data_IF_556431202438
#
_entry.id   IF_556431202438
#
_cell.length_a   1.000
_cell.length_b   1.000
_cell.length_c   1.000
_cell.angle_alpha   90.00
_cell.angle_beta   90.00
_cell.angle_gamma   90.00
#
_symmetry.space_group_name_H-M   'P 1'
#
loop_
_entity.id
_entity.type
_entity.pdbx_description
1 polymer ?
#
# COMPACT_ATOMS: atom_id res chain seq x y z
N UNK A 1 38.10 25.22 22.80
CA UNK A 1 38.89 24.61 21.59
C UNK A 1 39.01 23.20 21.09
N UNK A 2 39.74 22.81 22.64
CA UNK A 2 40.25 21.20 22.48
C UNK A 2 38.60 20.29 22.74
N UNK A 3 37.80 21.05 23.30
CA UNK A 3 36.36 19.62 23.87
C UNK A 3 35.59 19.75 22.17
N UNK A 4 36.00 20.28 21.20
CA UNK A 4 35.57 20.50 20.12
C UNK A 4 36.20 19.93 19.16
N UNK A 5 37.53 19.56 19.22
CA UNK A 5 38.05 18.55 18.70
C UNK A 5 38.19 17.22 18.89
N UNK A 6 38.31 16.46 20.43
CA UNK A 6 37.69 15.36 20.56
C UNK A 6 36.12 15.03 20.18
N UNK A 7 35.54 15.56 20.49
CA UNK A 7 33.75 15.39 19.63
C UNK A 7 34.01 15.02 18.20
N UNK A 8 34.48 15.52 17.68
CA UNK A 8 34.97 15.63 15.98
C UNK A 8 35.22 14.27 15.60
N UNK A 9 36.40 14.13 16.60
CA UNK A 9 37.19 12.41 16.08
C UNK A 9 36.25 11.26 16.97
N UNK A 10 35.68 11.89 17.73
CA UNK A 10 34.83 10.22 18.69
C UNK A 10 33.72 10.15 17.57
N UNK A 11 33.38 11.15 16.97
CA UNK A 11 31.96 10.87 15.99
C UNK A 11 32.69 10.31 14.03
N UNK A 12 33.99 10.66 14.04
CA UNK A 12 34.72 10.06 12.89
C UNK A 12 34.80 8.69 13.01
N UNK A 13 35.38 8.29 14.28
CA UNK A 13 35.62 6.74 14.67
C UNK A 13 34.05 6.21 14.89
N UNK A 14 33.43 6.55 15.62
CA UNK A 14 31.71 5.81 15.46
C UNK A 14 31.82 5.75 13.72
N UNK A 15 31.31 6.55 13.00
CA UNK A 15 31.16 6.56 11.78
C UNK A 15 31.75 5.66 10.71
N UNK A 16 33.42 5.64 11.31
CA UNK A 16 33.79 4.51 10.49
C UNK A 16 33.56 3.04 10.83
N UNK A 17 33.27 2.87 12.35
CA UNK A 17 32.47 1.84 12.46
C UNK A 17 31.08 1.14 12.05
N UNK A 18 30.40 1.74 11.76
CA UNK A 18 28.93 1.98 10.57
C UNK A 18 29.23 1.94 9.87
N UNK A 19 30.55 2.55 8.85
CA UNK A 19 30.65 2.24 7.80
C UNK A 19 30.88 0.74 7.56
N UNK A 20 31.71 0.32 8.29
CA UNK A 20 32.27 -1.16 8.34
C UNK A 20 31.53 -1.97 8.30
N UNK A 21 30.67 -1.78 9.68
CA UNK A 21 29.56 -3.21 9.61
C UNK A 21 28.40 -2.78 8.46
N UNK A 22 28.00 -1.85 7.99
CA UNK A 22 26.94 -1.62 6.76
C UNK A 22 27.80 -2.54 6.11
N UNK A 23 28.43 -2.19 5.50
CA UNK A 23 29.14 -2.76 4.20
C UNK A 23 29.75 -4.40 3.93
N UNK A 24 29.56 -4.69 5.38
CA UNK A 24 29.84 -6.66 5.66
C UNK A 24 28.97 -7.15 4.80
N UNK A 25 29.30 -8.11 4.37
CA UNK A 25 28.50 -9.25 3.86
C UNK A 25 27.33 -9.03 4.37
N UNK A 26 27.10 -9.29 5.57
CA UNK A 26 25.60 -9.51 6.12
C UNK A 26 25.11 -7.71 5.89
N UNK A 27 25.67 -6.90 6.31
CA UNK A 27 24.92 -5.57 5.80
C UNK A 27 24.54 -5.54 4.62
N UNK A 28 25.42 -6.15 3.80
CA UNK A 28 24.83 -5.49 2.32
C UNK A 28 23.18 -6.54 1.71
N UNK A 29 23.46 -7.75 2.81
CA UNK A 29 22.37 -8.98 2.46
C UNK A 29 21.01 -7.97 2.99
N UNK A 30 20.99 -7.13 4.50
CA UNK A 30 20.32 -6.87 5.02
C UNK A 30 19.72 -5.60 4.15
N UNK A 31 20.53 -4.71 3.37
CA UNK A 31 19.97 -3.86 2.58
C UNK A 31 19.34 -4.28 1.08
N UNK A 32 20.21 -5.42 0.67
CA UNK A 32 19.20 -5.85 -0.43
C UNK A 32 17.83 -6.80 -0.14
N UNK A 33 17.67 -6.98 1.30
CA UNK A 33 16.44 -7.69 1.66
C UNK A 33 15.36 -6.83 1.42
N UNK A 34 16.03 -5.89 2.46
CA UNK A 34 15.14 -4.24 2.62
C UNK A 34 14.69 -3.70 1.38
N UNK A 35 15.53 -3.44 0.93
CA UNK A 35 15.55 -2.15 -0.22
C UNK A 35 15.21 -2.90 -1.41
N UNK A 36 15.27 -4.22 -1.77
CA UNK A 36 14.76 -4.43 -3.07
C UNK A 36 13.73 -5.87 -2.93
N UNK A 37 13.95 -7.30 -1.87
CA UNK A 37 12.77 -7.86 -1.45
C UNK A 37 11.66 -7.43 -1.34
N UNK A 38 11.85 -6.60 0.03
CA UNK A 38 10.53 -6.37 0.78
C UNK A 38 10.13 -5.28 -0.24
N UNK A 39 10.11 -4.58 -1.51
CA UNK A 39 9.58 -3.70 -2.12
C UNK A 39 8.54 -4.69 -3.34
N UNK A 40 9.43 -5.80 -3.81
CA UNK A 40 9.15 -6.82 -4.55
C UNK A 40 7.82 -7.61 -3.63
N UNK A 41 7.89 -8.23 -2.69
CA UNK A 41 7.13 -8.70 -1.95
C UNK A 41 5.68 -7.70 -1.60
N UNK A 42 6.00 -6.64 -1.43
CA UNK A 42 4.94 -5.39 -1.22
C UNK A 42 4.16 -5.38 -2.41
N UNK A 43 4.44 -4.98 -3.56
CA UNK A 43 3.89 -4.99 -5.01
C UNK A 43 3.07 -6.33 -5.25
N UNK A 44 3.55 -7.84 -5.31
CA UNK A 44 3.22 -8.71 -5.16
C UNK A 44 1.80 -8.29 -4.48
N UNK A 45 1.87 -8.14 -2.84
CA UNK A 45 0.05 -8.22 -2.22
C UNK A 45 -0.66 -7.05 -3.12
N UNK A 46 0.17 -5.92 -3.36
CA UNK A 46 -1.16 -5.03 -4.36
C UNK A 46 -1.53 -5.88 -5.75
N UNK A 47 -1.35 -6.68 -6.05
CA UNK A 47 -1.77 -7.46 -6.97
C UNK A 47 -2.78 -8.21 -6.42
N UNK A 48 -2.57 -9.45 -5.36
CA UNK A 48 -3.64 -9.74 -4.91
C UNK A 48 -4.60 -9.44 -4.37
N UNK A 49 -5.44 -8.07 -4.22
CA UNK A 49 -6.03 -7.01 -3.54
C UNK A 49 -5.33 -6.89 -2.20
N UNK A 50 -5.35 -5.54 -1.79
CA UNK A 50 -4.97 -5.43 -0.42
C UNK A 50 -6.14 -5.73 0.33
N UNK A 51 -6.04 -6.95 1.41
CA UNK A 51 -7.75 -6.99 2.10
C UNK A 51 -8.23 -5.91 2.20
N UNK A 52 -8.36 -4.55 2.26
CA UNK A 52 -8.85 -3.19 1.82
C UNK A 52 -9.73 -3.31 0.90
N UNK A 53 -10.09 -4.13 0.05
CA UNK A 53 -10.89 -4.01 -1.02
C UNK A 53 -12.65 -4.48 -0.85
N UNK A 54 -12.36 -5.50 -0.06
CA UNK A 54 -13.73 -6.22 -0.04
C UNK A 54 -14.69 -5.23 0.88
N UNK A 55 -14.07 -3.99 1.32
CA UNK A 55 -15.09 -3.47 2.64
C UNK A 55 -15.13 -1.96 1.66
N UNK A 56 -14.43 -2.00 0.60
CA UNK A 56 -14.49 -0.38 -0.30
C UNK A 56 -15.47 0.10 -0.45
N UNK A 57 -16.18 1.68 -0.37
CA UNK A 57 -17.10 2.02 -0.93
C UNK A 57 -17.26 3.63 -1.49
N UNK A 58 -17.33 3.88 -2.36
CA UNK A 58 -16.98 5.51 -2.67
C UNK A 58 -17.86 6.82 -2.21
N UNK A 59 -16.88 6.55 -0.67
CA UNK A 59 -17.46 7.47 0.32
C UNK A 59 -16.22 9.04 0.30
N UNK A 60 -15.58 9.49 -1.26
CA UNK A 60 -15.04 10.42 -1.15
C UNK A 60 -14.21 11.12 -0.34
N UNK A 61 -13.31 10.29 0.38
CA UNK A 61 -12.29 10.16 1.50
C UNK A 61 -10.78 10.55 0.83
N UNK A 62 -9.97 10.66 1.63
CA UNK A 62 -8.65 10.87 0.63
C UNK A 62 -8.05 9.47 0.96
N UNK A 63 -8.44 8.76 2.20
CA UNK A 63 -7.50 7.41 2.30
C UNK A 63 -8.30 6.43 1.62
N UNK A 64 -9.12 6.46 1.12
CA UNK A 64 -9.78 5.27 0.03
C UNK A 64 -9.40 5.55 -1.26
N UNK A 65 -8.86 6.58 -1.71
CA UNK A 65 -8.11 7.49 -3.18
C UNK A 65 -6.46 6.55 -2.67
N UNK A 66 -6.00 6.75 -1.86
CA UNK A 66 -4.65 6.75 -1.42
C UNK A 66 -4.46 4.88 -1.10
N UNK A 67 -5.53 4.42 -1.13
CA UNK A 67 -5.52 2.48 -0.57
C UNK A 67 -5.81 2.23 -2.18
N UNK A 68 -6.65 2.84 -3.08
CA UNK A 68 -6.54 2.47 -4.70
C UNK A 68 -5.32 2.41 -5.50
N UNK A 69 -4.93 3.87 -4.81
CA UNK A 69 -3.56 3.82 -5.62
C UNK A 69 -2.00 2.84 -5.58
N UNK A 70 -2.25 2.50 -4.14
CA UNK A 70 -1.35 1.28 -3.96
C UNK A 70 -2.16 -0.18 -4.07
N UNK A 71 -2.91 -0.06 -4.95
CA UNK A 71 -3.65 -1.47 -5.75
C UNK A 71 -3.23 -1.77 -7.33
N UNK A 72 -3.29 -2.85 -7.61
CA UNK A 72 -3.71 -3.15 -8.79
C UNK A 72 -4.87 -2.61 -9.68
N UNK A 73 -4.82 -1.60 -10.72
CA UNK A 73 -3.47 -1.94 -11.70
C UNK A 73 -2.99 -0.06 -11.63
N UNK A 74 -3.06 0.60 -10.70
CA UNK A 74 -3.20 2.14 -10.40
C UNK A 74 -1.30 2.04 -10.18
N UNK A 75 -1.16 1.06 -9.26
CA UNK A 75 0.46 1.02 -8.93
C UNK A 75 1.15 0.20 -10.17
N UNK A 76 1.19 0.16 -10.67
CA UNK A 76 2.09 -0.55 -12.06
C UNK A 76 2.54 0.56 -12.93
N UNK A 77 2.16 1.42 -12.99
CA UNK A 77 2.27 2.61 -13.78
C UNK A 77 3.73 3.17 -13.17
N UNK A 78 4.05 3.14 -12.13
CA UNK A 78 5.21 3.68 -10.78
C UNK A 78 5.97 2.67 -10.66
N UNK A 79 5.81 1.35 -11.00
CA UNK A 79 6.45 -0.03 -10.91
C UNK A 79 8.21 0.13 -11.84
N UNK A 80 8.19 0.76 -12.96
CA UNK A 80 9.17 0.60 -13.83
C UNK A 80 10.34 1.97 -13.32
N UNK A 81 9.96 2.61 -12.71
CA UNK A 81 10.75 3.35 -11.48
C UNK A 81 11.58 2.52 -10.51
N UNK A 82 10.46 2.08 -9.67
CA UNK A 82 11.03 1.40 -8.76
C UNK A 82 11.47 0.57 -9.24
N UNK A 83 11.10 -0.80 -10.39
CA UNK A 83 12.31 -1.45 -10.49
C UNK A 83 13.83 -1.05 -11.48
N UNK A 84 14.04 0.13 -11.65
CA UNK A 84 15.56 1.26 -12.21
C UNK A 84 15.96 1.07 -10.72
N UNK A 85 15.63 1.74 -9.67
CA UNK A 85 15.97 1.92 -8.48
C UNK A 85 16.59 0.65 -7.35
N UNK A 86 15.60 -1.07 -7.57
CA UNK A 86 15.87 -2.31 -7.21
C UNK A 86 17.40 -2.66 -7.97
N UNK A 87 17.30 -2.29 -9.24
CA UNK A 87 18.71 -3.14 -10.14
C UNK A 87 19.92 -2.11 -9.26
N UNK A 88 19.29 -0.39 -9.64
CA UNK A 88 20.70 0.32 -8.88
C UNK A 88 21.34 -0.15 -7.84
N UNK A 89 20.46 -0.26 -7.06
CA UNK A 89 20.36 -0.52 -5.65
C UNK A 89 21.51 -1.78 -5.69
N UNK A 90 21.12 -2.90 -6.25
CA UNK A 90 21.71 -4.20 -6.01
C UNK A 90 23.05 -4.00 -7.00
N UNK A 91 23.13 -3.57 -7.99
CA UNK A 91 24.30 -3.22 -8.62
C UNK A 91 25.40 -2.11 -7.70
N UNK A 92 25.36 -1.30 -6.74
CA UNK A 92 26.13 -0.88 -5.97
C UNK A 92 26.62 -1.61 -4.35
N UNK A 93 25.63 -2.22 -4.21
CA UNK A 93 25.79 -3.32 -2.96
C UNK A 93 26.26 -4.72 -3.60
N UNK A 94 26.50 -5.16 -4.88
CA UNK A 94 27.02 -5.85 -5.63
C UNK A 94 28.85 -5.31 -5.45
N UNK A 95 29.19 -4.15 -6.11
CA UNK A 95 30.24 -3.60 -6.11
C UNK A 95 30.19 -2.56 -6.27
N UNK A 96 30.24 -1.48 -5.32
CA UNK A 96 29.94 0.38 -5.03
C UNK A 96 31.12 0.62 -5.85
N UNK A 97 32.27 0.34 -5.78
CA UNK A 97 33.33 1.27 -6.34
C UNK A 97 33.63 1.33 -7.86
N UNK A 98 33.05 -0.10 -8.28
CA UNK A 98 33.05 -0.15 -9.89
C UNK A 98 31.56 0.16 -10.46
N UNK A 99 30.23 0.27 -9.69
CA UNK A 99 28.75 0.41 -10.95
C UNK A 99 29.10 2.03 -10.22
N UNK A 100 28.89 2.39 -8.92
CA UNK A 100 28.80 3.82 -7.88
C UNK A 100 29.42 4.91 -9.23
N UNK A 101 29.88 4.61 -10.25
CA UNK A 101 30.56 5.85 -10.95
C UNK A 101 29.77 6.25 -12.33
N UNK A 102 28.86 4.88 -12.99
CA UNK A 102 27.82 5.50 -13.50
C UNK A 102 26.84 6.05 -13.33
N UNK A 103 26.50 6.77 -14.29
CA UNK A 103 25.02 8.02 -13.70
C UNK A 103 23.97 7.54 -13.87
N UNK A 104 23.99 6.09 -14.74
CA UNK A 104 22.65 5.68 -14.63
C UNK A 104 21.88 4.85 -13.34
N UNK A 105 23.35 4.17 -12.74
CA UNK A 105 23.06 3.77 -11.47
C UNK A 105 22.70 4.65 -10.70
N UNK A 106 23.55 5.85 -10.40
CA UNK A 106 23.33 6.87 -9.57
C UNK A 106 22.38 7.18 -9.28
N UNK A 107 21.85 7.27 -10.57
CA UNK A 107 20.05 8.15 -10.92
C UNK A 107 19.08 7.30 -10.41
N UNK A 108 19.06 6.06 -10.79
CA UNK A 108 18.40 5.34 -10.25
C UNK A 108 18.06 4.98 -8.76
N UNK A 109 19.42 5.29 -8.32
CA UNK A 109 19.66 4.78 -6.57
C UNK A 109 19.34 6.48 -5.73
N UNK A 110 19.49 7.50 -6.03
CA UNK A 110 18.53 8.65 -6.07
C UNK A 110 16.96 8.94 -6.44
N UNK A 111 16.79 7.96 -7.62
CA UNK A 111 14.90 7.67 -8.02
C UNK A 111 14.26 7.37 -6.47
N UNK A 112 15.26 6.37 -5.86
CA UNK A 112 14.75 5.02 -5.02
C UNK A 112 14.39 6.52 -3.73
N UNK A 113 15.19 7.35 -3.30
CA UNK A 113 14.40 7.86 -2.06
C UNK A 113 13.15 8.54 -2.65
N UNK A 114 13.09 9.50 -3.44
CA UNK A 114 11.39 9.91 -3.49
C UNK A 114 10.44 9.11 -4.10
N UNK A 115 10.66 8.03 -4.64
CA UNK A 115 9.61 6.66 -4.32
C UNK A 115 9.16 5.95 -3.48
N UNK A 116 10.55 5.99 -2.53
CA UNK A 116 9.90 4.95 -1.18
C UNK A 116 9.45 6.54 -0.47
N UNK A 117 9.75 7.52 -0.53
CA UNK A 117 8.62 8.51 0.33
C UNK A 117 7.43 8.47 -0.55
N UNK A 118 7.15 8.51 -1.72
CA UNK A 118 6.04 8.56 -2.11
C UNK A 118 4.79 7.50 -1.53
N UNK A 119 5.74 6.28 -1.91
CA UNK A 119 5.12 5.21 -1.48
C UNK A 119 4.54 5.24 0.54
N UNK A 120 5.97 5.48 0.69
CA UNK A 120 5.52 6.13 2.18
C UNK A 120 4.21 6.44 2.50
N UNK A 121 4.03 7.80 1.90
CA UNK A 121 2.79 8.79 2.31
C UNK A 121 1.51 7.88 1.56
N UNK A 122 1.61 7.32 0.75
CA UNK A 122 0.58 6.55 0.14
C UNK A 122 0.01 4.99 0.82
N UNK A 123 0.87 4.64 1.64
CA UNK A 123 0.62 3.58 2.68
C UNK A 123 -0.12 4.28 4.00
N UNK A 124 1.26 5.06 3.97
CA UNK A 124 0.39 5.73 5.68
C UNK A 124 -0.39 6.19 5.62
N UNK A 125 -1.04 7.36 4.91
CA UNK A 125 -1.74 8.53 4.88
C UNK A 125 -3.44 8.18 5.06
N UNK A 126 -3.74 7.07 4.83
CA UNK A 126 -5.09 6.21 4.86
C UNK A 126 -5.42 6.57 6.26
N UNK A 127 -4.32 5.72 7.08
CA UNK A 127 -4.00 5.63 8.66
C UNK A 127 -3.60 6.89 9.36
N UNK A 128 -3.12 7.44 9.07
CA UNK A 128 -2.29 8.84 8.90
C UNK A 128 -3.65 9.78 9.39
N UNK A 129 -4.70 9.68 8.82
CA UNK A 129 -6.08 10.47 8.80
C UNK A 129 -6.44 9.96 9.81
N UNK A 130 -7.30 8.60 10.01
CA UNK A 130 -7.82 7.96 11.14
C UNK A 130 -6.92 8.26 12.49
N UNK A 131 -5.55 8.46 12.46
CA UNK A 131 -4.47 8.81 13.30
C UNK A 131 -4.95 9.78 14.63
N UNK A 132 -5.49 11.02 13.70
CA UNK A 132 -6.09 12.13 14.28
C UNK A 132 -7.15 11.85 15.43
N UNK A 133 -7.70 10.91 15.15
CA UNK A 133 -8.74 10.27 16.16
C UNK A 133 -8.31 9.27 17.30
N UNK A 134 -6.86 8.94 16.97
CA UNK A 134 -6.35 8.00 18.17
C UNK A 134 -4.34 7.89 18.28
N UNK A 135 -4.52 8.78 19.50
CA UNK A 135 -2.97 8.92 20.02
C UNK A 135 -2.19 7.75 20.35
N UNK A 136 -2.90 6.41 20.31
CA UNK A 136 -2.19 5.04 20.34
C UNK A 136 -0.96 4.65 19.29
N UNK A 137 -1.92 4.96 17.87
CA UNK A 137 -0.84 4.83 16.52
C UNK A 137 0.06 5.47 16.28
N UNK A 138 0.70 6.81 16.57
CA UNK A 138 1.88 8.02 16.89
C UNK A 138 3.06 7.05 17.77
N UNK A 139 2.11 6.91 18.80
CA UNK A 139 3.05 5.95 19.93
C UNK A 139 3.49 4.91 19.19
N UNK A 140 2.90 3.44 18.80
CA UNK A 140 2.92 2.36 17.61
C UNK A 140 4.34 3.02 16.65
N UNK A 141 4.08 4.07 16.10
CA UNK A 141 4.84 4.20 14.64
C UNK A 141 6.22 4.80 15.23
N UNK A 142 6.49 5.60 16.26
CA UNK A 142 7.49 6.54 17.30
C UNK A 142 8.12 5.40 17.82
N UNK A 143 7.33 4.48 18.66
CA UNK A 143 8.42 3.21 18.89
C UNK A 143 8.35 2.06 17.76
N UNK A 144 7.91 2.35 17.08
CA UNK A 144 8.22 1.44 15.69
C UNK A 144 9.95 1.83 15.32
N UNK A 145 9.40 3.17 14.61
CA UNK A 145 10.88 3.61 14.14
C UNK A 145 11.80 2.97 15.45
N UNK A 146 11.74 3.66 17.06
CA UNK A 146 12.88 3.86 17.80
C UNK A 146 13.01 1.80 17.93
N UNK A 147 12.28 1.08 18.24
CA UNK A 147 12.51 -0.31 17.95
C UNK A 147 13.41 -0.78 16.69
N UNK A 148 12.74 -0.43 15.60
CA UNK A 148 13.40 -0.53 14.21
C UNK A 148 14.95 0.06 15.00
N UNK A 149 15.26 1.11 14.58
CA UNK A 149 16.49 1.49 14.87
C UNK A 149 17.20 0.93 16.01
N UNK A 150 16.69 0.54 17.21
CA UNK A 150 17.54 -0.08 18.23
C UNK A 150 17.81 -1.10 18.03
N UNK A 151 16.78 -2.20 17.20
CA UNK A 151 16.82 -3.65 16.47
C UNK A 151 17.93 -3.73 16.01
N UNK A 152 18.02 -2.85 14.40
CA UNK A 152 18.92 -2.98 13.35
C UNK A 152 20.81 -3.07 14.41
N UNK A 153 20.45 -1.71 15.30
CA UNK A 153 21.81 -1.58 15.92
C UNK A 153 22.31 -2.85 16.71
N UNK A 154 21.58 -3.19 17.26
CA UNK A 154 21.66 -4.79 18.52
C UNK A 154 21.79 -5.99 17.21
N UNK A 155 21.24 -6.31 16.33
CA UNK A 155 21.58 -6.95 15.46
C UNK A 155 22.96 -7.06 14.78
N UNK A 156 23.02 -5.78 14.44
CA UNK A 156 24.52 -5.63 13.59
C UNK A 156 25.69 -5.38 14.78
N UNK A 157 25.39 -5.17 16.03
CA UNK A 157 26.29 -5.27 16.91
C UNK A 157 26.76 -6.61 17.75
N UNK A 158 25.33 -7.70 17.70
CA UNK A 158 25.43 -8.92 18.42
C UNK A 158 26.39 -9.58 17.09
N UNK A 159 25.74 -9.68 15.72
CA UNK A 159 26.49 -10.49 14.56
C UNK A 159 28.10 -9.82 14.56
N UNK A 160 28.24 -8.62 14.53
CA UNK A 160 29.86 -8.18 14.57
C UNK A 160 30.75 -8.26 15.76
N UNK A 161 30.23 -8.58 17.14
CA UNK A 161 30.86 -8.89 17.82
C UNK A 161 31.02 -10.59 18.23
N UNK A 162 30.24 -11.57 17.29
CA UNK A 162 30.50 -12.96 16.77
C UNK A 162 31.62 -13.51 16.13
N UNK A 163 31.88 -12.22 14.87
CA UNK A 163 32.36 -11.98 14.27
C UNK A 163 33.96 -11.50 14.71
N UNK A 164 33.46 -10.62 15.35
CA UNK A 164 35.23 -10.44 16.04
C UNK A 164 35.77 -11.31 17.37
N UNK A 165 35.04 -12.22 17.76
CA UNK A 165 35.38 -13.53 18.54
C UNK A 165 35.78 -14.74 17.54
N UNK A 166 35.76 -14.18 15.92
CA UNK A 166 35.83 -15.51 15.57
C UNK A 166 37.45 -15.02 14.84
N UNK A 167 37.72 -13.95 14.73
CA UNK A 167 39.10 -13.11 14.19
C UNK A 167 39.82 -12.13 15.51
N UNK A 168 39.69 -11.84 16.49
CA UNK A 168 40.26 -11.91 17.66
C UNK A 168 41.26 -12.59 18.45
N UNK A 169 42.10 -12.72 18.78
CA UNK A 169 43.08 -13.56 18.98
C UNK A 169 43.25 -13.49 20.27
N UNK A 170 42.34 -14.30 21.22
CA UNK A 170 42.46 -14.38 22.86
C UNK A 170 41.94 -15.65 22.71
N UNK A 171 43.17 -16.52 23.60
CA UNK A 171 43.56 -17.64 23.16
C UNK A 171 42.35 -19.01 24.40
N UNK A 172 41.06 -18.70 24.34
CA UNK A 172 39.67 -19.43 24.43
C UNK A 172 39.27 -19.38 23.64
N UNK A 173 38.62 -19.82 22.70
CA UNK A 173 37.19 -20.07 22.22
C UNK A 173 36.25 -19.48 22.90
N UNK A 174 35.15 -19.20 22.99
CA UNK A 174 33.81 -19.31 23.56
C UNK A 174 33.59 -20.58 23.49
N UNK A 175 33.16 -20.92 24.72
CA UNK A 175 32.40 -22.21 24.23
C UNK A 175 31.36 -22.75 23.78
N UNK A 176 30.81 -23.74 22.94
CA UNK A 176 30.05 -24.16 22.09
C UNK A 176 28.70 -24.09 22.62
N UNK A 177 28.51 -23.71 23.93
CA UNK A 177 27.41 -23.75 24.75
C UNK A 177 27.04 -22.47 24.51
N UNK A 178 27.88 -21.37 24.61
CA UNK A 178 27.75 -19.88 24.66
C UNK A 178 27.23 -19.06 24.07
N UNK A 179 27.72 -19.76 22.29
CA UNK A 179 27.11 -19.87 21.01
C UNK A 179 25.74 -19.88 20.67
N UNK A 180 25.58 -21.21 21.58
CA UNK A 180 24.43 -22.02 21.27
C UNK A 180 23.30 -21.40 21.90
N UNK A 181 24.13 -20.78 23.15
CA UNK A 181 22.90 -20.00 24.29
C UNK A 181 22.79 -18.52 23.50
N UNK A 182 23.37 -17.93 23.43
CA UNK A 182 23.02 -16.35 22.62
C UNK A 182 21.95 -16.74 20.92
N UNK A 183 22.12 -17.88 20.41
CA UNK A 183 21.41 -18.27 19.13
C UNK A 183 19.88 -18.30 20.01
N UNK A 184 19.61 -19.34 21.39
CA UNK A 184 18.55 -19.98 21.48
C UNK A 184 17.89 -18.27 21.50
N UNK A 185 18.67 -17.80 22.98
CA UNK A 185 18.00 -16.18 23.17
C UNK A 185 17.58 -15.11 22.32
N UNK A 186 18.38 -15.16 21.15
CA UNK A 186 17.95 -14.49 20.03
C UNK A 186 16.51 -15.12 19.31
N UNK A 187 16.92 -16.81 19.11
CA UNK A 187 15.26 -17.05 18.88
C UNK A 187 14.07 -16.92 19.73
N UNK A 188 14.33 -17.12 21.15
CA UNK A 188 13.24 -16.89 22.21
C UNK A 188 12.86 -15.83 22.04
N UNK A 189 13.44 -14.66 21.66
CA UNK A 189 12.87 -13.30 22.06
C UNK A 189 12.39 -13.10 20.75
N UNK A 190 12.72 -13.51 19.65
CA UNK A 190 11.93 -13.39 18.41
C UNK A 190 10.85 -14.50 18.98
N UNK A 191 10.72 -15.51 19.49
CA UNK A 191 9.48 -16.03 19.54
C UNK A 191 8.73 -15.50 20.55
N UNK A 192 8.99 -15.10 21.21
CA UNK A 192 8.20 -13.88 22.20
C UNK A 192 7.69 -12.71 21.82
N UNK A 193 8.30 -11.85 20.81
CA UNK A 193 7.79 -10.69 19.83
C UNK A 193 7.02 -11.32 19.10
N UNK A 194 7.08 -13.05 18.73
CA UNK A 194 6.26 -13.71 17.09
C UNK A 194 5.02 -14.67 18.12
N UNK A 195 4.62 -14.14 19.18
CA UNK A 195 3.82 -14.59 19.38
C UNK A 195 2.46 -14.46 18.53
N UNK A 196 2.73 -13.25 17.39
CA UNK A 196 1.87 -13.22 16.86
C UNK A 196 2.18 -13.36 15.68
N UNK A 197 1.98 -14.54 14.70
CA UNK A 197 3.05 -14.62 13.61
C UNK A 197 2.51 -13.57 12.11
N UNK A 198 1.38 -12.46 12.87
CA UNK A 198 0.67 -11.64 11.51
C UNK A 198 1.81 -10.54 11.75
N UNK A 199 2.11 -9.92 12.94
CA UNK A 199 3.45 -9.35 13.02
C UNK A 199 4.18 -8.87 12.42
N UNK A 200 4.82 -10.48 12.15
CA UNK A 200 6.06 -10.23 11.06
C UNK A 200 5.81 -10.29 9.68
N UNK A 201 4.36 -10.42 9.17
CA UNK A 201 4.45 -10.05 7.78
C UNK A 201 3.91 -8.56 7.42
N UNK A 202 3.06 -8.22 8.75
CA UNK A 202 2.65 -6.98 8.53
C UNK A 202 3.65 -6.25 9.16
N UNK A 203 4.38 -5.63 10.09
CA UNK A 203 5.17 -4.88 10.50
C UNK A 203 6.38 -4.90 9.53
N UNK A 204 6.76 -5.74 9.10
CA UNK A 204 7.65 -5.54 7.57
C UNK A 204 7.63 -4.79 6.74
N UNK A 205 6.35 -5.15 6.31
CA UNK A 205 5.44 -4.61 5.77
C UNK A 205 5.10 -2.87 5.40
N UNK A 206 4.61 -2.85 6.67
CA UNK A 206 4.23 -1.35 6.90
C UNK A 206 5.63 -0.44 7.31
N UNK A 207 6.59 -1.37 8.33
CA UNK A 207 7.83 0.11 7.86
C UNK A 207 9.06 -0.45 6.70
N UNK A 208 8.21 -1.33 6.27
CA UNK A 208 9.18 -1.77 5.01
C UNK A 208 9.04 -0.17 3.76
N UNK A 209 8.51 0.28 3.49
CA UNK A 209 8.87 1.55 3.32
C UNK A 209 9.92 2.73 4.12
N UNK A 210 10.17 2.55 5.05
CA UNK A 210 10.82 3.41 6.11
C UNK A 210 12.36 2.42 6.05
N UNK A 211 12.09 1.52 5.49
CA UNK A 211 14.11 0.97 5.68
C UNK A 211 14.17 1.12 4.20
N UNK A 212 13.59 1.08 3.33
CA UNK A 212 13.66 1.47 2.02
C UNK A 212 14.08 2.75 1.72
N UNK A 213 13.39 3.74 2.43
CA UNK A 213 14.00 5.01 2.49
C UNK A 213 14.71 4.97 3.17
N UNK A 214 15.36 4.98 3.90
CA UNK A 214 16.46 5.03 4.69
C UNK A 214 17.54 4.16 4.17
N UNK A 215 17.63 3.05 3.51
CA UNK A 215 18.77 2.52 2.51
C UNK A 215 18.81 3.30 1.17
N UNK A 216 18.09 3.70 0.87
CA UNK A 216 18.24 4.39 -0.40
C UNK A 216 18.69 5.77 -0.21
N UNK A 217 18.51 6.38 1.16
CA UNK A 217 18.82 7.47 1.39
C UNK A 217 20.63 7.92 2.36
N UNK A 218 20.85 6.23 2.87
CA UNK A 218 22.15 6.13 3.38
C UNK A 218 23.08 5.65 1.96
N UNK A 219 22.74 4.65 1.23
CA UNK A 219 23.77 4.31 0.28
C UNK A 219 23.75 5.22 -1.23
N UNK A 220 22.31 6.64 -1.60
CA UNK A 220 22.89 7.86 -2.11
C UNK A 220 23.53 8.48 -1.22
N UNK A 221 23.95 9.06 -0.13
CA UNK A 221 24.59 9.58 0.77
C UNK A 221 26.02 8.77 0.26
N UNK A 222 26.24 8.15 0.78
CA UNK A 222 27.51 7.22 0.29
C UNK A 222 28.06 7.76 -1.06
N UNK A 223 27.28 6.87 -1.97
CA UNK A 223 27.76 7.08 -3.58
C UNK A 223 27.99 8.31 -3.98
N UNK A 224 27.43 9.40 -2.91
CA UNK A 224 27.29 10.95 -3.78
C UNK A 224 28.62 11.44 -3.27
N UNK A 225 29.22 11.22 -1.73
CA UNK A 225 30.12 11.58 -1.21
C UNK A 225 31.34 11.55 -1.94
N UNK A 226 31.02 10.07 -2.40
CA UNK A 226 32.29 9.44 -3.13
C UNK A 226 32.60 9.82 -4.68
N UNK A 227 31.90 10.26 -5.22
CA UNK A 227 31.51 11.51 -6.36
C UNK A 227 31.12 12.65 -7.21
N UNK A 228 31.49 13.24 -5.82
CA UNK A 228 30.94 14.83 -6.02
C UNK A 228 31.40 15.48 -6.75
N UNK A 229 32.95 15.22 -7.54
CA UNK A 229 33.45 15.94 -8.41
C UNK A 229 32.55 15.87 -9.97
N UNK A 230 31.97 14.69 -10.23
CA UNK A 230 31.19 14.33 -11.43
C UNK A 230 30.02 14.29 -11.28
N UNK A 231 29.12 15.04 -10.36
CA UNK A 231 27.88 15.48 -10.32
C UNK A 231 26.66 16.20 -11.00
N UNK A 232 28.02 17.36 -11.88
CA UNK A 232 26.76 18.76 -12.61
C UNK A 232 27.41 18.87 -14.00
N UNK A 233 27.21 18.01 -14.51
CA UNK A 233 26.85 18.49 -16.05
C UNK A 233 25.59 18.01 -17.17
N UNK A 234 25.74 18.78 -18.20
CA UNK A 234 24.68 18.77 -18.84
C UNK A 234 23.51 18.28 -18.75
N UNK A 235 24.58 16.58 -18.91
CA UNK A 235 23.78 15.13 -18.75
C UNK A 235 22.92 15.02 -17.60
N UNK A 236 23.46 15.20 -16.66
CA UNK A 236 22.70 15.51 -14.88
C UNK A 236 21.31 16.14 -15.39
N UNK A 237 21.96 16.97 -15.58
CA UNK A 237 20.33 18.51 -15.49
C UNK A 237 19.42 17.63 -16.69
N UNK A 238 19.96 17.30 -17.59
CA UNK A 238 18.43 16.88 -19.00
C UNK A 238 18.40 15.58 -18.33
N UNK A 239 19.08 14.78 -17.65
CA UNK A 239 18.59 13.56 -17.14
C UNK A 239 17.38 13.80 -15.63
N UNK A 240 17.84 15.29 -14.93
CA UNK A 240 16.89 14.77 -13.84
C UNK A 240 15.31 15.61 -14.50
N UNK A 241 15.70 16.40 -15.93
CA UNK A 241 14.18 17.07 -15.80
C UNK A 241 13.13 15.72 -17.01
N UNK A 242 14.21 15.02 -17.51
CA UNK A 242 13.34 14.25 -18.20
C UNK A 242 12.29 13.10 -17.13
N UNK A 243 13.48 12.76 -16.44
CA UNK A 243 12.74 12.02 -15.19
C UNK A 243 12.04 12.56 -14.20
N UNK A 244 11.79 13.88 -13.93
CA UNK A 244 10.48 14.47 -13.79
C UNK A 244 9.31 14.55 -14.54
N UNK A 245 9.84 14.66 -15.75
CA UNK A 245 8.55 14.44 -16.62
C UNK A 245 8.23 12.86 -16.73
N UNK A 246 8.73 12.08 -16.61
CA UNK A 246 8.38 10.23 -16.87
C UNK A 246 7.47 10.49 -15.47
N UNK A 247 8.07 10.95 -14.13
CA UNK A 247 7.50 10.81 -12.83
C UNK A 247 5.91 11.06 -12.60
N UNK A 248 6.00 12.27 -13.34
CA UNK A 248 4.92 12.96 -13.27
C UNK A 248 3.65 12.41 -14.33
N UNK A 249 4.28 12.13 -15.26
CA UNK A 249 3.53 11.24 -16.49
C UNK A 249 2.79 9.78 -15.42
N UNK A 250 3.91 9.05 -15.26
CA UNK A 250 3.66 8.07 -14.16
C UNK A 250 2.38 8.72 -13.48
N UNK A 251 2.70 9.13 -12.57
CA UNK A 251 1.54 9.50 -11.14
C UNK A 251 0.44 10.03 -11.95
N UNK A 252 0.51 10.81 -12.97
CA UNK A 252 -1.14 11.04 -13.83
C UNK A 252 -1.84 10.40 -14.37
N UNK A 253 -1.02 9.13 -15.19
CA UNK A 253 -1.36 7.74 -15.20
C UNK A 253 -2.32 7.11 -13.92
N UNK A 254 -1.15 6.87 -12.94
CA UNK A 254 -1.80 6.14 -11.90
C UNK A 254 -2.86 6.88 -11.17
N UNK A 255 -3.05 7.85 -10.85
CA UNK A 255 -4.16 8.70 -10.78
C UNK A 255 -5.65 7.95 -11.54
N UNK A 256 -5.35 8.53 -13.16
CA UNK A 256 -6.12 8.26 -13.94
C UNK A 256 -6.86 6.75 -13.65
N UNK A 257 -5.82 5.72 -13.51
CA UNK A 257 -6.01 4.28 -13.06
C UNK A 257 -6.89 4.07 -11.84
N UNK A 258 -6.65 5.03 -10.76
CA UNK A 258 -6.79 4.83 -9.32
C UNK A 258 -8.76 5.49 -9.73
N UNK A 259 -8.71 6.61 -10.26
CA UNK A 259 -10.14 7.10 -10.47
C UNK A 259 -10.84 5.87 -11.06
N UNK A 260 -10.74 5.30 -12.08
CA UNK A 260 -11.54 4.31 -12.89
C UNK A 260 -11.52 2.99 -11.92
N UNK A 261 -10.85 2.76 -10.84
CA UNK A 261 -11.26 1.65 -10.32
C UNK A 261 -11.91 1.90 -9.10
N UNK A 262 -11.48 3.28 -8.47
CA UNK A 262 -13.12 3.92 -7.87
C UNK A 262 -14.44 4.00 -8.06
N UNK A 263 -14.50 4.13 -9.50
CA UNK A 263 -15.60 4.07 -10.01
C UNK A 263 -16.74 3.12 -10.00
N UNK A 264 -15.58 2.17 -10.05
CA UNK A 264 -16.23 0.66 -10.21
C UNK A 264 -16.59 -0.12 -8.71
N UNK A 265 -16.08 0.74 -7.72
CA UNK A 265 -16.77 0.23 -6.29
C UNK A 265 -17.87 0.90 -6.16
N UNK A 266 -18.68 0.18 -5.05
CA UNK A 266 -20.26 0.69 -4.47
C UNK A 266 -20.44 1.92 -4.24
N UNK A 267 -21.67 2.86 -4.13
CA UNK A 267 -21.59 4.08 -4.08
C UNK A 267 -22.09 4.26 -2.40
N UNK A 268 -22.79 2.59 -1.99
CA UNK A 268 -22.71 2.94 -0.60
C UNK A 268 -21.70 2.07 0.04
N UNK A 269 -21.90 2.13 1.30
CA UNK A 269 -21.47 0.77 2.58
C UNK A 269 -22.86 -0.29 2.62
N UNK A 270 -21.93 -1.45 2.68
CA UNK A 270 -22.88 -2.25 2.63
C UNK A 270 -23.24 -2.60 3.69
N UNK A 271 -24.03 -2.75 4.92
CA UNK A 271 -25.34 -2.84 4.42
C UNK A 271 -26.40 -1.19 4.68
N UNK A 272 -25.52 -0.20 4.42
CA UNK A 272 -26.52 0.73 4.50
C UNK A 272 -27.35 1.09 3.42
N UNK A 273 -27.32 0.66 2.14
CA UNK A 273 -28.04 0.60 0.95
C UNK A 273 -29.67 0.27 0.98
N UNK A 274 -30.27 0.99 1.03
CA UNK A 274 -31.81 0.79 1.06
C UNK A 274 -31.82 -0.38 0.00
N UNK A 275 -31.79 -0.32 -0.99
CA UNK A 275 -32.31 -0.93 -1.84
C UNK A 275 -31.59 -2.57 -1.65
N UNK A 276 -30.64 -2.42 -1.64
CA UNK A 276 -29.82 -3.67 -1.23
C UNK A 276 -30.75 -4.07 0.03
N UNK A 277 -30.34 -3.73 1.30
CA UNK A 277 -31.54 -3.91 2.54
C UNK A 277 -32.68 -4.73 2.09
N UNK A 278 -33.48 -3.78 1.37
CA UNK A 278 -34.85 -4.15 0.91
C UNK A 278 -34.54 -5.62 0.02
N UNK A 279 -33.65 -6.37 -0.90
CA UNK A 279 -33.23 -7.79 -1.29
C UNK A 279 -32.81 -8.32 -0.35
N UNK A 280 -31.95 -7.97 1.15
CA UNK A 280 -31.72 -8.55 1.81
C UNK A 280 -33.01 -9.72 2.42
N UNK A 281 -33.59 -8.36 2.91
CA UNK A 281 -34.97 -8.57 4.33
C UNK A 281 -35.65 -9.14 3.92
N UNK A 282 -36.57 -8.50 2.12
CA UNK A 282 -37.93 -9.34 2.22
C UNK A 282 -37.94 -10.84 1.57
N UNK A 283 -39.03 -11.36 1.44
CA UNK A 283 -39.78 -12.36 1.58
C UNK A 283 -38.89 -13.13 0.23
N UNK A 284 -38.09 -14.45 0.24
CA UNK A 284 -37.07 -14.91 -0.84
C UNK A 284 -38.17 -15.13 -2.32
N UNK A 285 -39.21 -15.41 -1.71
CA UNK A 285 -40.28 -15.92 -2.93
C UNK A 285 -40.76 -14.48 -3.40
N UNK A 286 -40.93 -13.59 -2.84
CA UNK A 286 -41.80 -12.31 -3.37
C UNK A 286 -40.49 -11.61 -4.11
N UNK A 287 -39.56 -11.22 -3.35
CA UNK A 287 -38.76 -9.99 -3.58
C UNK A 287 -37.39 -11.08 -4.65
N UNK A 288 -37.08 -12.01 -4.81
CA UNK A 288 -36.69 -12.93 -5.67
C UNK A 288 -35.11 -12.36 -5.74
N UNK A 289 -34.88 -13.41 -3.96
CA UNK A 289 -33.37 -12.52 -3.84
C UNK A 289 -32.59 -13.93 -4.23
N UNK A 290 -31.34 -13.42 -5.14
CA UNK A 290 -30.10 -14.59 -5.05
C UNK A 290 -29.21 -13.86 -4.69
N UNK A 291 -28.15 -14.83 -3.98
CA UNK A 291 -26.58 -14.77 -3.83
C UNK A 291 -25.98 -15.45 -4.89
N UNK A 292 -24.83 -14.81 -5.20
CA UNK A 292 -23.58 -15.59 -5.92
C UNK A 292 -22.16 -14.67 -5.32
N UNK A 293 -21.40 -15.81 -5.31
CA UNK A 293 -20.05 -15.70 -5.20
C UNK A 293 -19.02 -14.47 -5.24
N UNK A 294 -19.25 -13.81 -6.34
CA UNK A 294 -18.87 -12.51 -7.03
C UNK A 294 -19.55 -11.38 -6.15
N UNK A 295 -20.01 -11.44 -5.07
CA UNK A 295 -20.92 -10.47 -4.20
C UNK A 295 -20.84 -10.64 -3.07
N UNK A 296 -20.52 -10.13 -1.98
CA UNK A 296 -20.87 -10.55 -0.63
C UNK A 296 -22.16 -9.97 -0.04
N UNK A 297 -23.07 -9.53 -0.99
CA UNK A 297 -24.70 -9.30 -0.28
C UNK A 297 -25.56 -9.91 -1.03
N UNK A 298 -27.27 -10.15 -0.82
CA UNK A 298 -28.08 -11.20 -1.29
C UNK A 298 -28.27 -9.55 -2.40
N UNK A 299 -28.49 -9.85 -3.90
CA UNK A 299 -29.06 -9.34 -4.78
C UNK A 299 -30.05 -9.76 -5.61
N UNK A 300 -31.19 -9.00 -6.16
CA UNK A 300 -32.35 -9.46 -6.91
C UNK A 300 -32.13 -8.37 -8.39
N UNK A 301 -33.59 -9.40 -9.28
CA UNK A 301 -33.34 -8.46 -10.49
C UNK A 301 -33.87 -6.89 -10.50
N UNK A 302 -34.35 -6.46 -9.47
CA UNK A 302 -34.89 -4.82 -9.06
C UNK A 302 -33.51 -4.39 -9.08
N UNK A 303 -32.17 -4.73 -8.23
CA UNK A 303 -31.04 -4.05 -8.20
C UNK A 303 -30.68 -4.13 -9.78
N UNK A 304 -30.27 -5.48 -10.08
CA UNK A 304 -29.52 -5.15 -11.32
C UNK A 304 -30.07 -3.75 -12.38
N UNK A 305 -31.49 -3.95 -12.46
CA UNK A 305 -31.92 -3.00 -13.61
C UNK A 305 -31.85 -1.71 -12.47
N UNK A 306 -32.40 -1.10 -11.71
CA UNK A 306 -31.89 0.01 -11.23
C UNK A 306 -30.59 0.59 -11.22
N UNK A 307 -29.92 -0.37 -10.91
CA UNK A 307 -28.32 -0.19 -10.57
C UNK A 307 -27.38 0.04 -12.26
N UNK A 308 -28.10 -0.31 -13.08
CA UNK A 308 -27.50 -0.63 -14.86
C UNK A 308 -28.68 1.00 -15.08
N UNK A 309 -29.70 1.32 -14.60
CA UNK A 309 -29.84 2.89 -15.08
C UNK A 309 -29.60 3.68 -14.38
N UNK A 310 -28.57 3.48 -13.15
CA UNK A 310 -28.07 4.56 -12.36
C UNK A 310 -26.47 4.46 -13.41
N UNK A 311 -25.91 3.57 -13.99
CA UNK A 311 -24.67 3.71 -15.00
C UNK A 311 -25.25 4.59 -16.12
N UNK A 312 -26.18 3.98 -16.65
CA UNK A 312 -27.10 5.05 -18.11
C UNK A 312 -27.27 6.50 -17.48
N UNK A 313 -27.95 7.12 -16.78
CA UNK A 313 -27.91 8.06 -16.06
C UNK A 313 -26.60 9.20 -16.21
N UNK A 314 -25.66 8.45 -15.48
CA UNK A 314 -24.37 8.67 -15.08
C UNK A 314 -23.55 9.09 -16.59
N UNK A 315 -23.90 8.33 -17.81
CA UNK A 315 -23.05 8.78 -18.89
C UNK A 315 -23.85 9.61 -19.40
N UNK A 316 -25.49 9.51 -19.53
CA UNK A 316 -25.64 10.62 -20.51
C UNK A 316 -25.89 12.16 -19.48
N UNK A 317 -26.23 12.06 -18.60
CA UNK A 317 -25.90 13.43 -17.36
C UNK A 317 -25.85 13.12 -16.38
N UNK A 318 -24.23 13.27 -16.05
CA UNK A 318 -23.74 13.43 -14.97
C UNK A 318 -23.86 14.29 -13.65
N UNK A 319 -24.67 15.47 -14.61
CA UNK A 319 -25.45 16.60 -13.46
C UNK A 319 -26.87 16.46 -13.19
N UNK A 320 -27.72 15.58 -13.67
CA UNK A 320 -29.07 14.68 -13.06
C UNK A 320 -28.43 13.81 -12.05
N UNK A 321 -27.60 12.66 -12.08
CA UNK A 321 -27.08 11.76 -11.44
C UNK A 321 -26.20 12.34 -9.92
N UNK A 322 -25.59 13.07 -9.90
CA UNK A 322 -25.67 13.73 -8.96
C UNK A 322 -26.69 14.62 -8.05
N UNK A 323 -27.53 15.40 -8.30
CA UNK A 323 -28.78 15.60 -7.73
C UNK A 323 -29.26 14.12 -7.22
N UNK A 324 -29.59 12.95 -8.41
CA UNK A 324 -30.52 12.09 -7.68
C UNK A 324 -29.89 11.05 -6.45
N UNK A 325 -28.56 11.05 -6.36
CA UNK A 325 -27.72 10.74 -5.94
C UNK A 325 -27.58 11.49 -4.21
N UNK A 326 -27.89 12.69 -4.55
CA UNK A 326 -28.26 13.87 -3.12
C UNK A 326 -29.13 13.49 -2.75
N UNK A 327 -30.39 13.27 -3.87
CA UNK A 327 -31.52 13.26 -2.57
C UNK A 327 -31.49 11.73 -1.78
N UNK A 328 -31.10 10.58 -2.71
CA UNK A 328 -30.97 9.76 -1.98
C UNK A 328 -30.13 9.41 -0.68
N UNK A 329 -29.08 9.60 -0.95
CA UNK A 329 -27.91 10.04 0.30
C UNK A 329 -28.57 10.63 1.37
N UNK A 330 -29.76 11.41 1.32
CA UNK A 330 -30.57 12.05 2.21
C UNK A 330 -31.71 10.82 3.05
N UNK A 331 -31.92 10.15 1.81
CA UNK A 331 -33.43 9.28 2.68
C UNK A 331 -33.07 7.94 2.26
N UNK A 332 -32.15 7.84 1.71
CA UNK A 332 -32.02 6.16 1.58
C UNK A 332 -31.48 5.44 3.07
N UNK A 333 -30.34 6.22 3.41
CA UNK A 333 -29.91 5.50 4.86
C UNK A 333 -30.84 5.50 6.00
N UNK A 334 -31.49 6.34 6.30
CA UNK A 334 -32.04 6.28 7.22
C UNK A 334 -33.88 5.48 7.17
N UNK A 335 -33.88 5.25 5.90
CA UNK A 335 -34.98 4.14 5.16
C UNK A 335 -34.24 3.11 5.39
N UNK A 336 -33.26 2.87 4.90
CA UNK A 336 -32.31 0.98 5.38
C UNK A 336 -32.84 0.90 7.03
N UNK A 337 -32.59 1.59 7.55
CA UNK A 337 -32.59 1.58 8.92
C UNK A 337 -33.91 0.74 9.57
N UNK A 338 -34.83 0.79 8.64
CA UNK A 338 -36.33 0.80 9.16
C UNK A 338 -36.69 -0.53 8.70
N UNK A 339 -35.99 -1.15 8.11
CA UNK A 339 -36.13 -2.11 7.16
C UNK A 339 -35.70 -3.52 8.08
N UNK A 340 -36.03 -3.95 9.24
CA UNK A 340 -35.74 -5.04 10.21
C UNK A 340 -36.72 -5.96 9.76
N UNK A 341 -38.16 -6.13 9.65
CA UNK A 341 -38.79 -6.42 9.46
C UNK A 341 -39.11 -6.82 8.05
N UNK A 342 -39.65 -8.34 7.52
CA UNK A 342 -39.35 -8.84 6.24
C UNK A 342 -40.72 -8.02 5.35
N UNK A 343 -41.97 -7.71 6.11
CA UNK A 343 -42.96 -7.04 5.77
C UNK A 343 -42.90 -5.64 5.10
N UNK A 344 -41.79 -4.66 5.95
CA UNK A 344 -41.24 -3.54 5.33
C UNK A 344 -40.16 -3.34 4.10
N UNK A 345 -39.37 -4.64 4.38
CA UNK A 345 -38.43 -4.65 3.07
C UNK A 345 -39.43 -4.96 1.90
N UNK A 346 -40.63 -6.22 2.30
CA UNK A 346 -41.66 -6.52 0.73
C UNK A 346 -42.21 -5.04 0.39
N UNK A 347 -42.86 -4.20 1.15
CA UNK A 347 -43.50 -2.95 1.18
C UNK A 347 -42.43 -2.00 0.52
N UNK A 348 -41.40 -1.82 0.31
CA UNK A 348 -40.36 -1.45 -0.05
C UNK A 348 -40.25 -1.58 -1.21
N UNK A 349 -39.68 -2.95 -1.64
CA UNK A 349 -39.66 -3.17 -2.76
C UNK A 349 -40.60 -3.03 -3.63
N UNK A 350 -42.28 -2.99 -3.43
CA UNK A 350 -43.25 -2.41 -3.85
C UNK A 350 -43.03 -1.11 -4.68
N UNK A 351 -42.74 -0.34 -2.92
CA UNK A 351 -42.43 0.97 -3.30
C UNK A 351 -41.38 1.64 -4.72
N UNK A 352 -40.23 0.71 -4.90
CA UNK A 352 -39.69 0.85 -5.73
C UNK A 352 -39.70 0.39 -7.00
N UNK A 353 -40.99 0.11 -7.46
CA UNK A 353 -41.33 -0.49 -8.49
C UNK A 353 -41.45 0.76 -10.07
N UNK A 354 -42.47 1.84 -9.47
CA UNK A 354 -42.14 3.07 -10.46
C UNK A 354 -40.93 3.33 -11.10
N UNK A 355 -39.79 3.21 -10.01
CA UNK A 355 -38.50 3.73 -10.53
C UNK A 355 -37.84 2.65 -11.28
N UNK A 356 -38.32 1.33 -11.06
CA UNK A 356 -37.61 0.04 -11.73
C UNK A 356 -38.15 -0.01 -13.29
N UNK A 357 -39.62 0.34 -13.12
CA UNK A 357 -40.37 0.76 -14.56
C UNK A 357 -40.15 2.11 -15.50
N UNK A 358 -39.39 2.77 -14.77
CA UNK A 358 -38.69 3.69 -15.71
C UNK A 358 -37.82 3.97 -15.64
N UNK A 359 -36.68 3.38 -15.01
CA UNK A 359 -35.00 2.41 -15.41
C UNK A 359 -35.63 1.45 -16.38
N UNK A 360 -36.48 0.85 -16.57
CA UNK A 360 -36.46 0.09 -17.53
C UNK A 360 -37.06 0.63 -19.30
N UNK A 361 -37.51 1.82 -18.82
CA UNK A 361 -38.37 2.02 -20.32
C UNK A 361 -37.47 2.87 -20.71
N UNK A 362 -35.76 3.82 -19.79
CA UNK A 362 -34.81 4.48 -20.46
C UNK A 362 -34.15 3.64 -20.95
N UNK A 363 -33.84 2.16 -20.23
CA UNK A 363 -32.90 1.03 -20.60
C UNK A 363 -33.52 0.84 -22.35
N UNK A 364 -34.71 0.27 -21.91
CA UNK A 364 -35.06 0.42 -23.77
C UNK A 364 -34.84 1.35 -25.06
N UNK A 365 -35.05 2.25 -24.36
CA UNK A 365 -34.77 3.86 -25.07
C UNK A 365 -33.51 3.85 -25.16
N UNK A 366 -32.55 3.57 -24.65
CA UNK A 366 -31.47 3.40 -25.16
C UNK A 366 -30.46 1.81 -25.79
N UNK A 367 -31.57 0.66 -25.86
CA UNK A 367 -31.16 -0.22 -26.79
C UNK A 367 -30.64 -1.21 -26.05
N UNK A 368 -30.18 -1.13 -24.43
CA UNK A 368 -29.37 -1.81 -23.90
C UNK A 368 -29.79 -3.12 -23.67
N UNK A 369 -29.15 -4.17 -23.74
CA UNK A 369 -29.61 -5.03 -24.11
C UNK A 369 -30.34 -6.31 -22.13
N UNK A 370 -30.88 -6.92 -22.65
CA UNK A 370 -31.61 -7.36 -21.44
C UNK A 370 -30.29 -8.33 -20.46
N UNK A 371 -29.61 -9.05 -21.46
CA UNK A 371 -28.53 -10.23 -21.24
C UNK A 371 -27.77 -9.44 -20.06
N UNK A 372 -26.92 -8.18 -20.86
CA UNK A 372 -26.05 -7.57 -20.15
C UNK A 372 -26.40 -6.90 -18.84
N UNK A 373 -27.61 -6.58 -18.47
CA UNK A 373 -28.40 -6.36 -16.77
C UNK A 373 -28.56 -7.57 -16.35
N UNK A 374 -28.89 -8.97 -16.61
CA UNK A 374 -28.98 -9.65 -15.73
C UNK A 374 -27.58 -10.60 -15.27
N UNK A 375 -26.30 -10.58 -16.42
CA UNK A 375 -24.94 -10.25 -15.75
C UNK A 375 -24.76 -9.45 -14.40
N UNK A 376 -25.15 -8.90 -14.27
CA UNK A 376 -24.82 -7.83 -12.81
C UNK A 376 -25.15 -8.06 -11.66
N UNK A 377 -23.66 -8.19 -10.92
CA UNK A 377 -23.79 -9.18 -10.12
C UNK A 377 -23.98 -10.66 -9.87
N UNK A 378 -23.65 -11.50 -11.22
CA UNK A 378 -23.70 -13.00 -11.43
C UNK A 378 -22.35 -12.94 -12.49
N UNK A 379 -21.22 -14.45 -11.57
CA UNK A 379 -19.95 -14.37 -12.06
C UNK A 379 -20.82 -15.10 -13.36
N UNK A 380 -20.07 -14.79 -14.74
CA UNK A 380 -20.33 -15.80 -15.78
C UNK A 380 -19.77 -16.92 -15.57
N UNK A 381 -20.75 -18.27 -15.31
CA UNK A 381 -20.13 -19.90 -15.04
C UNK A 381 -20.01 -19.89 -16.78
N UNK A 382 -18.79 -19.24 -16.88
CA UNK A 382 -17.88 -20.65 -18.64
C UNK A 382 -17.31 -21.14 -18.04
#
# INVERSE_FOLDING_TARGET
METDLDSTERNRGIMAAVHRNCWSGVGRMMMFLMGVVTPIINFAFAFTGLPLADDLWQDGRPATYAAIMASYPAVLVVYPLLVHSMISLTLVLWDRLRFGKFVAVRFGLYTGVPLALQFHVIVFFPDALRLLDSLILVGLAAVGIAVSGFGFVIATFVLNSALFAKNGSTDSPPSRGTIAARIVFVVILIAIVTGGAGIFVVAPMLLGTCWCMGIYSYTSALVWSENRSKQFGLVWFLGTISWVGVYFAALRNSIQLAILEYQKLPTEPQPTCYICTAAANGHRRFVGRFTDSSVSFPANRQLQWIKCGEFAVRAISPTVHRRLRLIYDRIGPPAARLLRHPLAADAAYVLLKPIEITVLLVLTLLRVSPSLVHRLYRSDSQ
#
